data_IF_396152414503
#
_entry.id   IF_396152414503
#
_cell.length_a   1.000
_cell.length_b   1.000
_cell.length_c   1.000
_cell.angle_alpha   90.00
_cell.angle_beta   90.00
_cell.angle_gamma   90.00
#
_symmetry.space_group_name_H-M   'P 1'
#
loop_
_entity.id
_entity.type
_entity.pdbx_description
1 polymer ?
#
# COMPACT_ATOMS: atom_id res chain seq x y z
N UNK A 1 -14.80 3.65 -21.56
CA UNK A 1 -14.20 4.35 -20.36
C UNK A 1 -15.26 6.21 -20.87
N UNK A 2 -15.15 6.72 -22.00
CA UNK A 2 -16.25 7.88 -22.71
C UNK A 2 -17.77 7.45 -22.27
N UNK A 3 -18.02 6.34 -22.43
CA UNK A 3 -19.38 5.67 -22.03
C UNK A 3 -19.83 5.78 -20.71
N UNK A 4 -18.78 5.76 -19.61
CA UNK A 4 -19.07 5.84 -18.91
C UNK A 4 -18.82 6.92 -17.64
N UNK A 5 -18.62 7.58 -18.02
CA UNK A 5 -18.37 9.17 -17.43
C UNK A 5 -16.84 9.48 -16.47
N UNK A 6 -16.24 8.56 -17.27
CA UNK A 6 -14.95 8.96 -15.98
C UNK A 6 -13.52 9.58 -16.71
N UNK A 7 -13.14 9.73 -16.25
CA UNK A 7 -11.94 10.71 -16.83
C UNK A 7 -10.53 9.22 -17.44
N UNK A 8 -10.04 9.66 -18.29
CA UNK A 8 -9.49 7.99 -18.20
C UNK A 8 -7.95 8.53 -17.67
N UNK A 9 -7.71 9.12 -17.44
CA UNK A 9 -6.43 9.68 -16.55
C UNK A 9 -6.57 9.23 -14.94
N UNK A 10 -8.08 8.41 -14.63
CA UNK A 10 -8.16 8.03 -13.43
C UNK A 10 -7.93 6.38 -12.90
N UNK A 11 -8.12 5.59 -14.49
CA UNK A 11 -7.73 4.51 -14.69
C UNK A 11 -6.10 3.98 -14.51
N UNK A 12 -5.37 3.84 -13.99
CA UNK A 12 -4.32 3.71 -13.41
C UNK A 12 -3.62 2.98 -12.26
N UNK A 13 -4.27 1.20 -13.00
CA UNK A 13 -4.04 0.29 -12.19
C UNK A 13 -1.65 0.11 -12.43
N UNK A 14 -1.71 0.74 -13.30
CA UNK A 14 0.16 0.34 -13.38
C UNK A 14 0.50 0.89 -12.03
N UNK A 15 0.44 2.07 -11.38
CA UNK A 15 0.54 2.92 -10.04
C UNK A 15 0.74 1.83 -8.97
N UNK A 16 -0.59 1.50 -9.10
CA UNK A 16 -0.04 0.16 -7.98
C UNK A 16 0.36 -1.03 -8.04
N UNK A 17 0.50 -1.18 -9.88
CA UNK A 17 1.36 -2.47 -9.99
C UNK A 17 3.01 -2.26 -9.56
N UNK A 18 3.18 -1.06 -10.05
CA UNK A 18 4.38 -0.53 -9.30
C UNK A 18 4.82 -0.34 -8.10
N UNK A 19 3.98 -0.13 -7.09
CA UNK A 19 3.70 -0.08 -5.51
C UNK A 19 4.47 -1.10 -5.22
N UNK A 20 3.62 -2.61 -5.75
CA UNK A 20 3.18 -3.72 -5.20
C UNK A 20 4.60 -4.31 -5.43
N UNK A 21 5.50 -4.32 -6.78
CA UNK A 21 6.78 -4.58 -6.94
C UNK A 21 7.13 -3.99 -5.91
N UNK A 22 7.70 -2.46 -5.72
CA UNK A 22 8.50 -2.48 -4.72
C UNK A 22 8.19 -2.58 -3.29
N UNK A 23 7.50 -2.54 -3.58
CA UNK A 23 6.93 -3.30 -1.47
C UNK A 23 7.09 -4.79 -1.45
N UNK A 24 6.57 -5.40 -2.75
CA UNK A 24 7.02 -7.19 -2.18
C UNK A 24 8.89 -7.55 -2.36
N UNK A 25 9.03 -6.57 -3.19
CA UNK A 25 10.85 -6.70 -3.10
C UNK A 25 11.74 -6.35 -2.18
N UNK A 26 10.96 -5.22 -1.18
CA UNK A 26 11.66 -4.78 -0.29
C UNK A 26 12.05 -5.90 0.88
N UNK A 27 13.73 -5.72 1.47
CA UNK A 27 13.95 -5.92 2.83
C UNK A 27 12.76 -6.34 3.67
N UNK A 28 12.15 -5.24 4.19
CA UNK A 28 10.85 -5.55 5.14
C UNK A 28 10.47 -6.56 5.03
N UNK A 29 9.74 -6.78 3.90
CA UNK A 29 8.46 -7.75 3.10
C UNK A 29 9.25 -8.90 3.62
N UNK A 30 10.77 -8.98 2.97
CA UNK A 30 11.40 -10.57 3.09
C UNK A 30 11.65 -10.71 4.43
N UNK A 31 11.81 -9.76 5.48
CA UNK A 31 11.81 -10.14 6.59
C UNK A 31 10.67 -10.35 7.90
N UNK A 32 9.17 -10.76 6.72
CA UNK A 32 8.12 -10.66 7.67
C UNK A 32 7.74 -9.22 8.36
N UNK A 33 8.66 -8.32 8.13
CA UNK A 33 7.06 -7.03 8.66
C UNK A 33 6.78 -6.08 7.91
N UNK A 34 6.07 -6.50 7.26
CA UNK A 34 5.48 -5.50 6.36
C UNK A 34 3.90 -6.46 6.03
N UNK A 35 3.11 -5.86 6.11
CA UNK A 35 1.89 -6.28 5.07
C UNK A 35 0.78 -5.28 4.38
N UNK A 36 0.59 -5.66 3.59
CA UNK A 36 -0.20 -4.97 2.29
C UNK A 36 -1.74 -5.40 1.87
N UNK A 37 -2.24 -3.83 2.24
CA UNK A 37 -3.96 -4.01 1.50
C UNK A 37 -4.04 -2.88 0.31
N UNK A 38 -4.70 -2.78 -0.07
CA UNK A 38 -5.52 -2.49 -1.22
C UNK A 38 -6.58 -1.84 -1.30
N UNK A 39 -7.14 -0.51 -0.99
CA UNK A 39 -8.09 -0.28 -1.03
C UNK A 39 -8.59 0.82 -2.21
N UNK A 40 -9.61 0.31 -3.15
CA UNK A 40 -9.83 0.74 -4.30
C UNK A 40 -10.76 1.53 -4.67
N UNK A 41 -10.74 2.61 -5.20
CA UNK A 41 -11.64 4.06 -5.08
C UNK A 41 -13.19 3.52 -5.41
N UNK A 42 -13.45 1.86 -5.73
CA UNK A 42 -14.66 1.41 -5.51
C UNK A 42 -15.09 0.74 -4.14
N UNK A 43 -14.14 1.36 -3.40
CA UNK A 43 -14.38 0.34 -1.67
C UNK A 43 -14.14 -0.85 -1.69
N UNK A 44 -13.64 -1.73 -2.73
CA UNK A 44 -12.91 -2.70 -2.03
C UNK A 44 -11.91 -3.00 -1.54
N UNK A 45 -11.67 -3.53 -0.48
CA UNK A 45 -10.72 -4.03 -0.12
C UNK A 45 -9.72 -5.53 -0.24
N UNK A 46 -8.50 -5.11 -0.46
CA UNK A 46 -8.25 -6.31 -0.66
C UNK A 46 -6.79 -6.40 -0.12
N UNK A 47 -6.51 -7.83 0.50
CA UNK A 47 -5.47 -7.96 1.47
C UNK A 47 -4.61 -8.94 0.94
N UNK A 48 -3.06 -8.47 0.67
CA UNK A 48 -2.14 -9.22 -0.07
C UNK A 48 -1.31 -9.83 0.92
N UNK A 49 -0.76 -11.51 0.29
CA UNK A 49 0.02 -12.27 1.20
C UNK A 49 1.65 -11.47 1.11
N UNK A 50 2.30 -11.78 2.12
CA UNK A 50 3.86 -11.44 1.51
C UNK A 50 4.57 -12.03 1.32
N UNK A 51 4.12 -13.68 0.75
CA UNK A 51 4.23 -14.91 0.34
C UNK A 51 4.25 -14.51 -1.68
N UNK A 52 3.02 -13.57 -1.97
CA UNK A 52 2.66 -13.66 -3.26
C UNK A 52 3.83 -13.02 -4.20
N UNK A 53 3.65 -13.80 -5.20
CA UNK A 53 4.88 -13.37 -6.60
C UNK A 53 4.17 -12.33 -7.62
N UNK A 54 3.99 -11.08 -7.06
CA UNK A 54 3.00 -10.38 -8.04
C UNK A 54 3.83 -10.89 -10.02
N UNK A 55 2.70 -10.46 -10.46
CA UNK A 55 3.61 -10.53 -12.28
C UNK A 55 4.26 -9.08 -12.97
N UNK A 56 5.55 -9.34 -13.42
CA UNK A 56 6.62 -8.60 -13.48
C UNK A 56 5.71 -7.45 -14.43
N UNK A 57 5.03 -7.78 -15.60
CA UNK A 57 4.51 -7.49 -16.57
C UNK A 57 3.44 -7.11 -16.55
N UNK A 58 2.46 -5.65 -16.42
CA UNK A 58 1.71 -5.17 -16.39
C UNK A 58 0.18 -6.02 -16.97
N UNK A 59 0.33 -6.00 -18.30
CA UNK A 59 -0.45 -7.32 -18.88
C UNK A 59 -0.74 -8.49 -17.84
N UNK A 60 0.05 -9.04 -17.52
CA UNK A 60 -0.22 -10.56 -16.59
C UNK A 60 -0.86 -9.63 -15.21
N UNK A 61 -0.40 -8.97 -14.56
CA UNK A 61 -0.72 -8.51 -13.69
C UNK A 61 -2.95 -7.82 -13.53
N UNK A 62 -2.54 -7.11 -14.76
CA UNK A 62 -4.15 -6.79 -15.26
C UNK A 62 -5.21 -8.15 -15.31
N UNK A 63 -4.90 -8.99 -15.81
CA UNK A 63 -5.44 -10.34 -15.74
C UNK A 63 -5.95 -11.33 -14.17
N UNK A 64 -4.65 -11.03 -13.38
CA UNK A 64 -4.98 -11.64 -12.35
C UNK A 64 -5.79 -10.48 -11.00
N UNK A 65 -5.62 -9.17 -11.45
CA UNK A 65 -6.65 -8.41 -10.89
C UNK A 65 -8.06 -8.87 -11.33
N UNK A 66 -8.08 -9.04 -12.21
CA UNK A 66 -9.32 -9.28 -12.81
C UNK A 66 -9.74 -10.72 -12.66
N UNK A 67 -8.92 -11.70 -12.11
CA UNK A 67 -9.63 -12.92 -11.76
C UNK A 67 -10.19 -12.75 -9.75
N UNK A 68 -9.00 -11.76 -9.38
CA UNK A 68 -9.27 -11.47 -7.81
C UNK A 68 -10.88 -11.09 -7.87
N UNK A 69 -10.76 -10.31 -8.68
CA UNK A 69 -12.33 -9.44 -8.80
C UNK A 69 -13.53 -10.43 -8.94
N UNK A 70 -13.03 -11.35 -9.49
CA UNK A 70 -14.33 -12.32 -9.85
C UNK A 70 -14.39 -13.42 -9.13
N UNK A 71 -13.17 -13.80 -8.11
CA UNK A 71 -13.09 -15.15 -7.74
C UNK A 71 -12.93 -14.57 -6.12
N UNK A 72 -13.00 -13.13 -5.68
CA UNK A 72 -12.83 -12.98 -4.87
C UNK A 72 -11.46 -13.57 -3.71
N UNK A 73 -10.90 -14.45 -4.39
CA UNK A 73 -9.67 -14.84 -4.07
C UNK A 73 -9.29 -15.51 -4.81
N UNK A 74 -7.00 -15.37 -4.77
CA UNK A 74 -6.28 -16.21 -5.43
C UNK A 74 -5.81 -17.01 -4.33
N UNK A 75 -5.86 -18.45 -5.10
CA UNK A 75 -4.81 -19.21 -3.83
C UNK A 75 -3.38 -19.82 -5.02
N UNK A 76 -2.44 -20.22 -3.86
CA UNK A 76 -1.36 -20.63 -5.10
C UNK A 76 -1.46 -21.85 -5.41
N UNK A 77 -0.61 -22.32 -6.23
CA UNK A 77 -0.67 -23.45 -6.92
C UNK A 77 -0.40 -24.53 -6.47
N UNK A 78 0.60 -24.74 -5.49
CA UNK A 78 1.32 -25.89 -4.60
C UNK A 78 0.61 -25.71 -2.80
N UNK A 79 0.44 -24.72 -2.39
CA UNK A 79 -0.42 -24.79 -1.64
C UNK A 79 -2.09 -24.12 -1.71
N UNK A 80 -2.85 -24.47 -0.28
CA UNK A 80 -4.30 -24.25 -0.61
C UNK A 80 -4.20 -22.57 0.29
N UNK A 81 -2.95 -22.42 0.33
CA UNK A 81 -2.83 -20.70 0.99
C UNK A 81 -3.43 -20.13 0.10
N UNK A 82 -4.58 -18.79 0.66
CA UNK A 82 -5.01 -17.36 0.14
C UNK A 82 -3.32 -16.06 -0.21
N UNK A 83 -3.48 -16.05 -1.20
CA UNK A 83 -2.07 -15.39 -1.70
C UNK A 83 -2.46 -13.97 -1.94
N UNK A 84 -4.31 -13.46 -2.25
CA UNK A 84 -4.84 -12.39 -2.69
C UNK A 84 -6.35 -13.20 -2.25
N UNK A 85 -6.72 -11.85 -1.69
CA UNK A 85 -8.32 -11.80 -1.00
C UNK A 85 -8.72 -10.38 -0.65
N UNK A 86 -10.18 -10.81 -1.06
CA UNK A 86 -11.31 -9.05 -0.84
C UNK A 86 -11.70 -9.89 0.20
N UNK A 87 -11.28 -8.82 1.59
CA UNK A 87 -11.73 -8.65 2.51
C UNK A 87 -13.01 -7.79 2.92
N UNK A 88 -13.44 -7.71 4.21
CA UNK A 88 -14.87 -6.77 4.31
C UNK A 88 -13.62 -5.44 4.81
N UNK A 89 -14.80 -3.84 4.53
CA UNK A 89 -14.37 -2.94 5.37
C UNK A 89 -14.83 -3.04 6.64
N UNK A 90 -14.41 -2.23 7.62
CA UNK A 90 -13.44 -1.17 7.48
C UNK A 90 -12.16 -1.67 7.11
N UNK A 91 -10.96 -0.98 6.59
CA UNK A 91 -9.54 -1.59 6.82
C UNK A 91 -9.37 -1.84 8.30
N UNK A 92 -9.43 -0.20 9.53
CA UNK A 92 -9.17 -0.60 10.85
C UNK A 92 -9.49 -1.90 11.61
N UNK A 93 -10.51 -2.44 11.34
CA UNK A 93 -10.79 -4.18 11.72
C UNK A 93 -9.56 -5.15 11.64
N UNK A 94 -8.68 -4.75 10.70
CA UNK A 94 -7.55 -5.61 9.84
C UNK A 94 -6.32 -5.27 10.68
N UNK A 95 -6.00 -3.94 11.30
CA UNK A 95 -4.77 -3.80 11.62
C UNK A 95 -4.53 -3.80 13.01
N UNK A 96 -3.59 -4.14 13.37
CA UNK A 96 -3.23 -4.43 14.87
C UNK A 96 -3.88 -3.14 15.93
N UNK A 97 -4.14 -3.86 16.70
CA UNK A 97 -4.77 -2.75 17.91
C UNK A 97 -4.17 -1.39 18.20
N UNK A 98 -2.57 -1.74 18.41
CA UNK A 98 -1.79 -0.46 18.69
C UNK A 98 -1.23 -0.04 17.44
N UNK A 99 -1.63 0.43 16.61
CA UNK A 99 -1.44 1.75 15.47
C UNK A 99 -1.22 2.38 14.78
N UNK A 100 -0.19 2.79 14.95
CA UNK A 100 -0.63 4.64 14.78
C UNK A 100 -0.52 4.79 12.84
N UNK A 101 -1.44 5.91 12.17
CA UNK A 101 -2.31 5.20 11.07
C UNK A 101 -1.63 6.73 10.19
N UNK A 102 -1.35 6.83 9.29
CA UNK A 102 -0.52 7.88 8.79
C UNK A 102 -0.49 7.71 7.47
N UNK A 103 -0.87 9.44 7.01
CA UNK A 103 -1.28 9.33 5.38
C UNK A 103 -0.10 10.25 4.66
N UNK A 104 0.79 9.76 3.81
CA UNK A 104 1.73 10.45 2.85
C UNK A 104 1.25 11.20 1.93
N UNK A 105 1.25 12.89 2.22
CA UNK A 105 1.07 13.81 1.68
C UNK A 105 2.26 15.35 1.30
N UNK A 106 1.96 15.82 0.20
CA UNK A 106 2.79 16.41 -0.45
C UNK A 106 2.73 17.89 0.44
N UNK A 107 1.26 17.94 0.80
CA UNK A 107 1.05 19.69 1.68
C UNK A 107 1.06 19.26 3.15
N UNK A 108 1.00 18.36 3.39
CA UNK A 108 1.47 18.09 5.26
C UNK A 108 3.03 18.55 6.52
N UNK A 109 3.11 18.71 7.10
CA UNK A 109 4.65 19.54 7.68
C UNK A 109 5.98 18.24 7.16
N UNK A 110 6.55 18.62 6.79
CA UNK A 110 8.18 17.84 5.82
C UNK A 110 8.70 17.19 7.56
N UNK A 111 8.85 16.11 7.84
CA UNK A 111 9.44 14.90 8.31
C UNK A 111 10.76 14.37 8.02
N UNK A 112 11.40 13.74 8.87
CA UNK A 112 12.41 13.06 7.93
C UNK A 112 11.96 11.57 8.81
N UNK A 113 11.58 10.52 7.68
CA UNK A 113 10.80 9.45 7.75
C UNK A 113 12.13 8.69 8.76
N UNK A 114 13.25 8.49 8.92
CA UNK A 114 14.05 8.00 10.02
C UNK A 114 13.53 8.38 11.50
N UNK A 115 13.92 9.52 11.80
CA UNK A 115 13.63 9.96 13.07
C UNK A 115 11.68 10.06 13.67
N UNK A 116 11.01 9.79 12.38
CA UNK A 116 9.83 9.54 12.43
C UNK A 116 9.84 8.12 13.45
N UNK A 117 10.21 7.46 12.52
CA UNK A 117 10.19 5.84 12.38
C UNK A 117 10.91 5.36 14.35
N UNK A 118 11.53 6.45 14.47
CA UNK A 118 12.09 6.04 16.13
C UNK A 118 11.55 6.34 17.27
N UNK A 119 10.05 7.56 16.73
CA UNK A 119 8.82 7.83 17.58
C UNK A 119 8.16 6.55 17.87
N UNK A 120 8.39 5.93 16.75
CA UNK A 120 7.13 3.92 17.16
C UNK A 120 7.73 3.60 18.26
N UNK A 121 7.01 3.15 19.40
CA UNK A 121 7.18 2.53 20.24
C UNK A 121 7.58 0.59 19.79
N UNK A 122 8.02 0.14 20.29
CA UNK A 122 8.26 -1.09 20.44
C UNK A 122 7.51 -2.11 19.91
N UNK A 123 6.44 -1.65 20.72
CA UNK A 123 4.98 -2.34 20.63
C UNK A 123 4.13 -1.90 19.69
N UNK A 124 4.36 -0.62 18.62
CA UNK A 124 3.59 -0.13 18.17
C UNK A 124 3.86 -0.17 16.99
N UNK A 125 2.63 -0.44 15.56
CA UNK A 125 2.69 -0.99 14.20
C UNK A 125 2.40 0.24 14.22
N UNK A 126 2.93 0.41 12.57
CA UNK A 126 2.61 1.82 11.78
C UNK A 126 2.24 1.56 10.34
N UNK A 127 0.87 2.09 10.18
CA UNK A 127 -0.13 2.20 8.74
C UNK A 127 0.43 3.41 8.36
N UNK A 128 0.86 2.89 6.98
CA UNK A 128 1.01 4.14 6.31
C UNK A 128 0.07 3.91 4.70
N UNK A 129 -0.93 5.18 4.74
CA UNK A 129 -1.60 5.33 3.90
C UNK A 129 -0.98 6.08 2.58
N UNK A 130 -0.63 5.51 1.65
CA UNK A 130 -0.20 6.23 0.48
C UNK A 130 -1.50 6.18 -1.53
N UNK A 131 -1.34 7.40 -1.31
CA UNK A 131 -2.09 7.32 -2.73
C UNK A 131 -2.00 6.80 -4.16
N UNK A 132 -2.41 5.75 -4.48
CA UNK A 132 -2.35 4.82 -5.51
C UNK A 132 -2.80 5.61 -6.75
N UNK A 133 -2.82 7.21 -6.72
CA UNK A 133 -3.66 8.06 -8.02
C UNK A 133 -2.75 8.64 -8.76
N UNK A 134 -3.08 9.31 -9.94
CA UNK A 134 -2.22 10.00 -10.98
C UNK A 134 -2.36 11.72 -10.11
N UNK A 135 -3.65 11.79 -9.88
CA UNK A 135 -3.55 12.95 -9.12
C UNK A 135 -5.01 12.94 -8.39
N UNK A 136 -5.29 13.93 -7.81
CA UNK A 136 -6.16 14.15 -6.44
C UNK A 136 -5.22 15.25 -4.90
N UNK A 137 -6.65 14.96 -4.34
CA UNK A 137 -6.35 15.51 -2.90
C UNK A 137 -5.95 14.45 -1.71
N UNK A 138 -5.44 14.27 -1.20
CA UNK A 138 -4.60 13.12 -0.04
C UNK A 138 -5.90 12.88 0.67
N UNK A 139 -7.25 13.05 0.71
CA UNK A 139 -8.13 13.20 1.65
C UNK A 139 -8.86 11.33 1.84
N UNK A 140 -8.22 10.27 0.93
CA UNK A 140 -8.48 9.29 0.94
C UNK A 140 -8.74 8.22 2.05
N UNK A 141 -7.81 8.77 3.45
CA UNK A 141 -8.01 8.44 4.36
C UNK A 141 -8.32 9.04 5.80
N UNK A 142 -8.82 10.66 5.67
CA UNK A 142 -8.70 11.40 7.19
C UNK A 142 -9.54 11.02 7.64
N UNK A 143 -10.72 9.95 7.53
CA UNK A 143 -11.51 9.58 8.66
C UNK A 143 -10.84 8.36 9.60
N UNK A 144 -9.72 7.86 9.10
CA UNK A 144 -9.08 6.62 9.66
C UNK A 144 -7.96 7.30 10.08
N UNK A 145 -7.14 8.21 9.54
CA UNK A 145 -5.63 8.47 10.00
C UNK A 145 -5.52 9.57 10.87
N UNK A 146 -3.92 9.21 11.75
CA UNK A 146 -4.13 10.38 13.02
C UNK A 146 -3.17 11.53 12.33
N UNK A 147 -2.71 11.17 11.54
CA UNK A 147 -2.07 12.27 11.13
C UNK A 147 -1.70 12.24 9.37
N UNK A 148 -0.91 13.65 9.26
CA UNK A 148 -0.52 13.88 7.78
C UNK A 148 0.76 14.25 7.72
N UNK A 149 1.62 13.34 7.08
CA UNK A 149 3.35 13.66 7.33
C UNK A 149 3.89 13.60 5.52
N UNK A 150 4.67 14.93 5.55
CA UNK A 150 5.07 14.94 3.88
C UNK A 150 7.03 14.73 4.16
N UNK A 151 7.16 13.46 3.30
CA UNK A 151 8.63 12.89 3.26
C UNK A 151 9.65 13.63 2.36
N UNK A 152 9.28 14.49 1.37
CA UNK A 152 10.23 14.95 0.69
C UNK A 152 9.84 16.48 -0.16
N UNK A 153 10.36 17.24 0.01
CA UNK A 153 10.35 18.67 -0.36
C UNK A 153 9.68 18.64 -2.32
N UNK A 154 9.94 18.17 -2.42
CA UNK A 154 9.45 17.19 -4.18
C UNK A 154 8.50 16.22 -4.02
N UNK A 155 7.07 16.47 -5.01
CA UNK A 155 6.31 15.58 -4.98
C UNK A 155 7.09 14.10 -5.63
N UNK A 156 6.56 13.01 -5.24
CA UNK A 156 7.12 11.65 -5.05
C UNK A 156 6.15 11.31 -5.96
N UNK A 157 6.70 9.84 -6.56
CA UNK A 157 5.35 9.28 -7.20
C UNK A 157 5.03 8.12 -6.31
N UNK A 158 4.25 7.32 -5.85
CA UNK A 158 3.32 6.67 -5.15
C UNK A 158 4.69 5.57 -4.44
N UNK A 159 5.23 4.94 -5.69
CA UNK A 159 6.33 4.06 -5.78
C UNK A 159 7.41 4.42 -4.92
N UNK A 160 8.14 5.77 -5.42
CA UNK A 160 9.06 6.51 -4.77
C UNK A 160 8.55 6.37 -2.86
N UNK A 161 7.41 6.62 -2.83
CA UNK A 161 7.10 7.46 -1.63
C UNK A 161 7.05 5.78 -0.60
N UNK A 162 6.47 4.45 -0.84
CA UNK A 162 6.83 3.37 -0.75
C UNK A 162 8.07 3.29 -0.41
N UNK A 163 9.14 3.48 -1.59
CA UNK A 163 10.60 2.82 -1.16
C UNK A 163 11.24 3.56 0.07
N UNK A 164 11.12 4.94 -0.07
CA UNK A 164 11.62 5.99 0.74
C UNK A 164 11.20 5.40 1.98
N UNK A 165 9.39 4.96 2.55
CA UNK A 165 9.47 4.70 3.69
C UNK A 165 9.57 3.54 4.13
N UNK A 166 9.79 2.66 2.99
CA UNK A 166 10.25 0.95 3.47
C UNK A 166 11.42 1.07 4.18
N UNK A 167 12.71 1.91 3.44
CA UNK A 167 14.05 1.95 3.36
C UNK A 167 14.32 2.47 4.67
N UNK A 168 13.68 3.43 5.02
CA UNK A 168 13.69 4.24 6.35
C UNK A 168 13.45 3.48 8.00
N UNK A 169 12.20 2.64 7.17
CA UNK A 169 11.83 1.54 8.50
C UNK A 169 13.12 0.08 8.71
N UNK A 170 13.20 0.19 7.49
CA UNK A 170 14.57 -0.86 7.00
C UNK A 170 15.80 -0.75 8.31
N UNK A 171 16.14 0.88 8.01
CA UNK A 171 17.21 1.33 9.01
C UNK A 171 17.12 1.20 10.29
N UNK A 172 16.01 1.62 11.07
CA UNK A 172 15.20 1.38 12.18
C UNK A 172 15.08 0.36 12.91
N UNK A 173 14.54 -0.53 12.13
CA UNK A 173 14.31 -1.97 12.38
C UNK A 173 15.42 -3.28 12.26
N UNK A 174 17.09 -2.01 11.81
CA UNK A 174 17.89 -2.94 11.68
C UNK A 174 17.37 -4.32 10.90
N UNK A 175 17.25 -4.28 9.42
CA UNK A 175 16.84 -5.30 8.40
C UNK A 175 17.61 -4.56 7.03
N UNK A 176 18.58 -5.54 6.94
CA UNK A 176 19.87 -5.37 5.80
C UNK A 176 19.52 -6.17 4.75
#
# INVERSE_FOLDING_TARGET
MRKMNRDISDARPDITHQCLLTLLDSPINKAGKLQIYIHTAKGVLIEVSPSVRIPRTFKRFAGLMVQLLHRLSIRSTNSNEKLLRVIQNPITDHLPPNCRKVTLSFDAPLVRVREYMETIGSKESICVFVGAMAKGSDTFADSIVDEKISISNYSLSASVACSKFCHAAEDVWDVL
#
